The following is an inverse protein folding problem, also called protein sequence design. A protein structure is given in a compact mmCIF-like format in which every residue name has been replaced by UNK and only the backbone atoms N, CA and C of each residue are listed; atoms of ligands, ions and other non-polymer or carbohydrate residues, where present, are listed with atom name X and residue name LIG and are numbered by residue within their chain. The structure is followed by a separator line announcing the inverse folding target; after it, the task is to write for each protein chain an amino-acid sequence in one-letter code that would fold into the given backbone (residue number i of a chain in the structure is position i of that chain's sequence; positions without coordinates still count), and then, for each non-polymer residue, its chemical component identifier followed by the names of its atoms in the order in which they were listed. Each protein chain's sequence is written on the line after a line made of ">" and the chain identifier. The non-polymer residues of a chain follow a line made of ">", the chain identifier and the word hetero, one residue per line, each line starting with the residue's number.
data_IF_742994208459
#
_entry.id   IF_742994208459
#
_cell.length_a   1.000
_cell.length_b   1.000
_cell.length_c   1.000
_cell.angle_alpha   90.00
_cell.angle_beta   90.00
_cell.angle_gamma   90.00
#
_symmetry.space_group_name_H-M   'P 1'
#
loop_
_entity.id
_entity.type
_entity.pdbx_description
1 polymer ?
#
# COMPACT_ATOMS: atom_id res chain seq x y z
N UNK A 1 -8.63 -31.84 4.34
CA UNK A 1 -7.10 -31.45 4.43
C UNK A 1 -6.94 -30.72 3.02
N UNK A 2 -6.56 -31.15 2.21
CA UNK A 2 -5.90 -30.16 0.82
C UNK A 2 -6.47 -28.80 0.83
N UNK A 3 -7.94 -29.04 0.70
CA UNK A 3 -8.71 -27.30 0.30
C UNK A 3 -8.82 -26.54 1.73
N UNK A 4 -8.38 -26.79 2.91
CA UNK A 4 -8.09 -26.19 3.97
C UNK A 4 -7.07 -25.25 3.69
N UNK A 5 -5.85 -25.77 3.66
CA UNK A 5 -4.74 -25.55 3.29
C UNK A 5 -4.72 -24.44 2.24
N UNK A 6 -5.31 -25.14 1.13
CA UNK A 6 -5.30 -23.59 0.15
C UNK A 6 -6.37 -22.50 0.56
N UNK A 7 -7.36 -22.93 1.21
CA UNK A 7 -8.36 -21.55 1.54
C UNK A 7 -7.60 -21.03 2.28
N UNK A 8 -6.53 -21.42 3.55
CA UNK A 8 -5.58 -20.27 4.16
C UNK A 8 -4.38 -19.72 3.57
N UNK A 9 -3.84 -20.75 2.55
CA UNK A 9 -2.87 -19.37 1.58
C UNK A 9 -3.77 -18.56 1.02
N UNK A 10 -4.95 -18.85 0.20
CA UNK A 10 -5.59 -18.14 -0.15
C UNK A 10 -6.27 -16.85 0.33
N UNK A 11 -6.37 -17.11 1.96
CA UNK A 11 -7.17 -15.30 2.93
C UNK A 11 -5.58 -14.89 3.12
N UNK A 12 -4.71 -15.72 3.14
CA UNK A 12 -3.66 -15.00 3.91
C UNK A 12 -2.74 -13.74 2.95
N UNK A 13 -2.95 -14.53 1.62
CA UNK A 13 -2.34 -13.92 0.19
C UNK A 13 -3.65 -13.02 0.38
N UNK A 14 -4.78 -12.74 0.88
CA UNK A 14 -6.27 -11.82 0.68
C UNK A 14 -6.00 -11.01 1.49
N UNK A 15 -4.96 -11.04 2.52
CA UNK A 15 -5.17 -9.84 3.58
C UNK A 15 -4.58 -8.43 3.13
N UNK A 16 -5.42 -7.69 2.92
CA UNK A 16 -5.27 -6.24 2.39
C UNK A 16 -4.47 -5.35 3.64
N UNK A 17 -3.66 -4.60 3.65
CA UNK A 17 -3.05 -3.50 4.69
C UNK A 17 -3.20 -2.42 4.37
N UNK A 18 -4.16 -1.98 4.41
CA UNK A 18 -3.83 -0.14 4.30
C UNK A 18 -3.09 0.74 5.11
N UNK A 19 -2.03 0.94 4.18
CA UNK A 19 -1.15 1.66 5.19
C UNK A 19 -1.14 3.38 4.85
N UNK A 20 -0.76 4.29 5.55
CA UNK A 20 -1.22 5.65 5.28
C UNK A 20 0.00 6.49 6.05
N UNK A 21 0.29 7.77 5.72
CA UNK A 21 1.17 8.36 6.35
C UNK A 21 1.12 10.22 6.22
N UNK A 22 1.63 11.10 6.98
CA UNK A 22 1.74 12.08 7.09
C UNK A 22 2.81 12.52 7.53
N UNK A 23 3.26 13.40 6.46
CA UNK A 23 5.07 13.81 6.64
C UNK A 23 4.89 15.39 6.58
N UNK A 24 5.91 15.98 7.14
CA UNK A 24 6.25 17.92 6.72
C UNK A 24 7.56 17.60 6.55
N UNK A 25 7.69 18.31 5.48
CA UNK A 25 8.93 18.61 4.68
C UNK A 25 9.71 19.65 5.64
N UNK A 26 11.12 19.78 5.36
CA UNK A 26 11.72 20.67 5.87
C UNK A 26 11.51 22.19 5.28
N UNK A 27 11.07 22.13 3.87
CA UNK A 27 10.57 23.04 3.12
C UNK A 27 9.21 23.38 3.69
N UNK A 28 9.04 23.40 4.76
CA UNK A 28 7.28 23.72 5.22
C UNK A 28 6.34 22.98 4.22
N UNK A 29 6.65 22.06 3.90
CA UNK A 29 5.40 21.20 2.66
C UNK A 29 4.68 20.32 3.48
N UNK A 30 3.45 19.86 3.36
CA UNK A 30 3.01 18.45 4.24
C UNK A 30 3.06 17.42 2.92
N UNK A 31 3.14 16.65 3.39
CA UNK A 31 2.97 15.32 1.84
C UNK A 31 1.84 13.96 2.93
N UNK A 32 0.62 13.74 2.41
CA UNK A 32 0.00 12.64 2.67
C UNK A 32 0.09 11.47 1.70
N UNK A 33 0.39 10.40 2.18
CA UNK A 33 0.33 9.49 1.01
C UNK A 33 -0.95 7.94 2.00
N UNK A 34 -1.50 7.21 0.61
CA UNK A 34 -2.01 5.95 1.07
C UNK A 34 -1.60 5.10 0.40
N UNK A 35 -1.55 3.56 0.65
CA UNK A 35 -1.46 2.38 -0.10
C UNK A 35 -1.98 1.50 0.98
N UNK A 36 -2.31 0.77 -0.31
CA UNK A 36 -2.95 -0.74 0.00
C UNK A 36 -1.51 -2.05 -0.29
N UNK A 37 -1.64 -2.66 0.28
CA UNK A 37 -0.58 -3.96 0.46
C UNK A 37 -1.46 -5.43 0.26
N UNK A 38 -1.40 -6.01 -0.64
CA UNK A 38 -2.27 -7.48 -0.41
C UNK A 38 -0.56 -8.67 0.11
N UNK A 39 -0.67 -9.17 1.27
CA UNK A 39 0.00 -10.22 1.30
C UNK A 39 1.03 -10.26 1.09
N UNK A 40 1.57 -8.99 0.43
CA UNK A 40 3.21 -9.21 0.15
C UNK A 40 2.92 -9.09 -1.82
N UNK A 41 1.80 -9.29 -2.24
CA UNK A 41 1.91 -9.66 -3.83
C UNK A 41 1.86 -8.42 -4.56
N UNK A 42 1.18 -7.53 -3.84
CA UNK A 42 0.54 -6.06 -4.48
C UNK A 42 0.74 -5.17 -3.88
N UNK A 43 1.70 -4.01 -4.08
CA UNK A 43 1.93 -2.74 -3.22
C UNK A 43 0.85 -1.17 -4.55
N UNK A 44 0.18 -0.83 -4.16
CA UNK A 44 -0.29 0.00 -4.64
C UNK A 44 -0.52 2.00 -3.89
N UNK A 45 0.41 2.26 -4.19
CA UNK A 45 0.24 3.62 -3.31
C UNK A 45 -0.04 5.24 -4.30
N UNK A 46 -0.57 5.68 -3.32
CA UNK A 46 -0.96 7.20 -4.27
C UNK A 46 -0.25 8.56 -2.69
N UNK A 47 0.45 9.03 -3.12
CA UNK A 47 0.42 10.65 -2.42
C UNK A 47 0.44 11.75 -3.21
N UNK A 48 0.39 12.78 -1.99
CA UNK A 48 -0.66 14.19 -2.53
C UNK A 48 1.15 15.16 -2.05
N UNK A 49 1.03 16.22 -2.61
CA UNK A 49 2.02 16.93 -1.74
C UNK A 49 1.33 18.52 -2.02
N UNK A 50 2.04 19.62 -0.86
CA UNK A 50 0.69 20.62 -0.77
C UNK A 50 1.30 21.92 -2.16
N UNK A 51 2.23 21.32 -2.66
CA UNK A 51 2.43 21.88 -4.33
C UNK A 51 1.49 21.30 -5.59
N UNK A 52 0.51 20.41 -5.31
CA UNK A 52 -0.50 20.19 -5.77
C UNK A 52 0.17 18.92 -6.67
N UNK A 53 1.26 18.36 -6.29
CA UNK A 53 2.08 17.20 -7.30
C UNK A 53 1.22 16.00 -6.48
N UNK A 54 0.41 14.88 -7.39
CA UNK A 54 -0.08 13.63 -7.29
C UNK A 54 1.21 12.70 -7.76
N UNK A 55 1.65 11.91 -6.44
CA UNK A 55 2.84 10.92 -6.68
C UNK A 55 2.11 9.43 -6.75
N UNK A 56 2.23 8.47 -7.53
CA UNK A 56 1.79 7.24 -7.35
C UNK A 56 2.15 6.14 -8.04
N UNK A 57 2.23 4.93 -7.71
CA UNK A 57 3.40 3.96 -7.92
C UNK A 57 2.59 2.16 -7.84
N UNK A 58 2.19 1.39 -9.13
CA UNK A 58 2.07 0.43 -8.59
C UNK A 58 3.25 -0.53 -8.56
N UNK A 59 3.23 -1.54 -7.52
CA UNK A 59 5.11 -2.41 -7.54
C UNK A 59 3.96 -4.13 -7.25
N UNK A 60 4.50 -5.06 -8.22
CA UNK A 60 3.78 -6.33 -8.10
C UNK A 60 5.21 -7.36 -7.56
N UNK A 61 5.43 -7.57 -6.45
CA UNK A 61 6.02 -8.91 -5.79
C UNK A 61 6.07 -10.25 -6.07
N UNK A 62 7.18 -10.57 -6.81
CA UNK A 62 6.97 -12.12 -7.11
C UNK A 62 7.39 -12.71 -5.96
#
# INVERSE_FOLDING_TARGET
>A
MKKLILMILTLLSLTSCVTGGVSIGSDGKVRGNVGVSTGGLIHSGIGIDTDGEVHGGVGVGF
#
